data_IF_569229196946
#
_entry.id   IF_569229196946
#
_cell.length_a   1.000
_cell.length_b   1.000
_cell.length_c   1.000
_cell.angle_alpha   90.00
_cell.angle_beta   90.00
_cell.angle_gamma   90.00
#
_symmetry.space_group_name_H-M   'P 1'
#
loop_
_entity.id
_entity.type
_entity.pdbx_description
1 polymer ?
#
# COMPACT_ATOMS: atom_id res chain seq x y z
N UNK A 1 41.39 20.04 -25.29
CA UNK A 1 40.31 19.75 -25.87
C UNK A 1 39.96 18.18 -25.59
N UNK A 2 38.99 18.50 -24.22
CA UNK A 2 38.13 17.21 -23.51
C UNK A 2 37.09 17.66 -24.30
N UNK A 3 36.31 16.66 -24.59
CA UNK A 3 34.70 16.40 -25.05
C UNK A 3 34.23 16.21 -23.05
N UNK A 4 33.10 16.87 -22.78
CA UNK A 4 32.54 16.93 -21.66
C UNK A 4 31.97 15.65 -21.66
N UNK A 5 32.21 14.51 -21.28
CA UNK A 5 31.90 13.11 -21.23
C UNK A 5 31.27 12.57 -19.97
N UNK A 6 30.35 13.61 -18.99
CA UNK A 6 29.67 13.20 -18.30
C UNK A 6 28.32 12.99 -17.68
N UNK A 7 27.51 13.81 -19.16
CA UNK A 7 26.29 13.97 -18.61
C UNK A 7 25.11 12.70 -19.42
N UNK A 8 25.35 12.31 -20.46
CA UNK A 8 24.38 11.38 -21.06
C UNK A 8 23.83 9.84 -20.28
N UNK A 9 24.92 9.64 -19.63
CA UNK A 9 24.88 8.71 -18.59
C UNK A 9 23.70 8.28 -18.03
N UNK A 10 23.20 9.72 -17.33
CA UNK A 10 21.99 10.10 -16.64
C UNK A 10 20.64 9.86 -17.10
N UNK A 11 20.68 10.35 -18.41
CA UNK A 11 19.58 10.53 -19.08
C UNK A 11 19.48 8.97 -19.66
N UNK A 12 20.55 8.05 -20.07
CA UNK A 12 20.05 6.53 -20.39
C UNK A 12 19.43 6.12 -18.87
N UNK A 13 19.57 6.43 -17.77
CA UNK A 13 18.46 5.90 -17.24
C UNK A 13 17.05 5.76 -17.04
N UNK A 14 16.38 6.56 -17.49
CA UNK A 14 15.23 6.88 -17.94
C UNK A 14 15.03 5.89 -18.93
N UNK A 15 14.45 4.37 -18.68
CA UNK A 15 14.01 3.97 -20.05
C UNK A 15 12.71 3.79 -20.73
N UNK A 16 12.31 3.92 -22.18
CA UNK A 16 11.05 4.11 -22.49
C UNK A 16 9.95 3.49 -21.61
N UNK A 17 10.70 2.15 -21.02
CA UNK A 17 9.65 1.44 -20.88
C UNK A 17 9.11 1.29 -19.55
N UNK A 18 9.37 2.46 -18.70
CA UNK A 18 9.26 3.03 -17.45
C UNK A 18 7.88 3.16 -17.23
N UNK A 19 8.23 4.60 -18.54
CA UNK A 19 6.90 5.50 -18.61
C UNK A 19 5.73 4.50 -19.13
N UNK A 20 5.61 3.40 -19.07
CA UNK A 20 4.46 2.99 -19.46
C UNK A 20 3.84 1.80 -18.03
N UNK A 21 4.83 2.08 -16.87
CA UNK A 21 4.54 1.29 -15.94
C UNK A 21 3.17 1.99 -15.10
N UNK A 22 2.41 1.35 -13.97
CA UNK A 22 1.02 1.18 -13.43
C UNK A 22 1.95 2.76 -12.42
N UNK A 23 3.31 2.53 -11.98
CA UNK A 23 3.56 4.01 -11.38
C UNK A 23 4.08 5.19 -11.81
N UNK A 24 4.40 5.33 -13.30
CA UNK A 24 4.11 6.01 -14.34
C UNK A 24 2.60 7.37 -13.96
N UNK A 25 1.83 5.61 -14.65
CA UNK A 25 0.33 6.15 -15.35
C UNK A 25 -0.42 7.17 -14.13
N UNK A 26 0.35 6.27 -12.58
CA UNK A 26 -0.74 7.17 -11.66
C UNK A 26 -0.47 8.24 -11.32
N UNK A 27 1.02 8.73 -11.94
CA UNK A 27 1.51 9.69 -11.60
C UNK A 27 2.53 10.06 -10.65
N UNK A 28 3.08 8.98 -10.37
CA UNK A 28 4.19 8.78 -9.70
C UNK A 28 3.58 8.94 -8.18
N UNK A 29 5.75 9.22 -7.31
CA UNK A 29 5.37 9.19 -5.97
C UNK A 29 4.42 9.92 -5.45
N UNK A 30 4.28 11.49 -6.19
CA UNK A 30 3.92 11.91 -5.28
C UNK A 30 2.11 11.76 -5.24
N UNK A 31 1.68 11.47 -6.06
CA UNK A 31 0.32 11.08 -6.18
C UNK A 31 -0.29 9.90 -5.83
N UNK A 32 1.03 9.04 -6.01
CA UNK A 32 0.67 8.17 -4.93
C UNK A 32 0.48 8.31 -3.52
N UNK A 33 1.14 8.75 -3.19
CA UNK A 33 1.39 9.45 -1.48
C UNK A 33 -0.02 10.11 -1.33
N UNK A 34 -0.49 10.97 -1.98
CA UNK A 34 -1.54 11.63 -1.73
C UNK A 34 -2.87 10.49 -1.86
N UNK A 35 -3.05 9.56 -2.79
CA UNK A 35 -3.79 8.40 -2.54
C UNK A 35 -3.72 7.32 -1.60
N UNK A 36 -2.81 7.55 -0.65
CA UNK A 36 -2.54 6.71 0.53
C UNK A 36 -3.09 7.63 1.60
N UNK A 37 -2.61 8.99 1.40
CA UNK A 37 -3.16 9.87 2.46
C UNK A 37 -4.41 9.67 3.10
N UNK A 38 -5.13 9.64 1.91
CA UNK A 38 -6.88 9.87 1.90
C UNK A 38 -7.49 8.25 2.43
N UNK A 39 -6.44 7.58 1.73
CA UNK A 39 -7.10 6.05 1.69
C UNK A 39 -6.77 5.52 3.35
N UNK A 40 -5.51 6.16 3.92
CA UNK A 40 -5.25 5.69 5.35
C UNK A 40 -5.86 6.19 6.22
N UNK A 41 -6.06 7.36 5.98
CA UNK A 41 -7.16 8.69 7.11
C UNK A 41 -8.45 7.90 7.20
N UNK A 42 -9.28 7.52 5.90
CA UNK A 42 -10.11 6.76 5.37
C UNK A 42 -10.65 5.65 5.88
N UNK A 43 -9.84 4.84 6.26
CA UNK A 43 -10.26 3.43 6.80
C UNK A 43 -10.18 3.88 8.28
N UNK A 44 -9.79 4.78 8.81
CA UNK A 44 -10.24 5.12 10.35
C UNK A 44 -11.87 5.50 10.69
N UNK A 45 -12.04 5.90 9.50
CA UNK A 45 -13.94 6.35 9.94
C UNK A 45 -14.61 5.26 9.44
N UNK A 46 -13.81 4.07 8.60
CA UNK A 46 -14.67 2.74 7.94
C UNK A 46 -15.81 1.95 9.55
N UNK A 47 -17.05 1.77 9.26
CA UNK A 47 -17.38 1.25 10.69
C UNK A 47 -16.92 -0.24 10.50
N UNK A 48 -16.76 -1.12 9.57
CA UNK A 48 -15.77 -2.43 9.62
C UNK A 48 -14.37 -2.82 10.01
N UNK A 49 -13.69 -1.57 9.27
CA UNK A 49 -12.22 -1.69 9.45
C UNK A 49 -11.11 -0.80 10.43
N UNK A 50 -12.27 0.23 10.45
CA UNK A 50 -11.62 1.27 11.24
C UNK A 50 -11.85 1.40 12.71
N UNK A 51 -11.95 2.44 13.66
CA UNK A 51 -11.67 2.89 14.76
C UNK A 51 -13.16 2.73 15.76
N UNK A 52 -14.00 2.06 14.79
CA UNK A 52 -15.37 1.43 15.61
C UNK A 52 -15.60 0.10 14.87
N UNK A 53 -14.29 -0.87 14.29
CA UNK A 53 -14.09 -2.46 14.07
C UNK A 53 -14.86 -3.29 15.31
N UNK A 54 -15.55 -4.04 14.56
CA UNK A 54 -15.82 -5.26 15.83
C UNK A 54 -14.36 -6.06 16.20
N UNK A 55 -13.80 -5.71 15.08
CA UNK A 55 -12.34 -6.67 15.46
C UNK A 55 -11.83 -6.03 16.40
N UNK A 56 -11.08 -6.67 17.34
CA UNK A 56 -10.24 -5.74 18.79
C UNK A 56 -9.11 -5.09 17.89
N UNK A 57 -8.31 -5.88 17.26
CA UNK A 57 -6.93 -5.73 17.08
C UNK A 57 -7.08 -4.08 15.98
N UNK A 58 -8.00 -4.44 15.08
CA UNK A 58 -8.23 -3.40 13.86
C UNK A 58 -8.52 -1.88 15.11
N UNK A 59 -9.77 -2.29 15.57
CA UNK A 59 -10.21 -0.85 16.44
C UNK A 59 -9.13 -0.16 17.26
N UNK A 60 -8.01 -1.28 18.35
CA UNK A 60 -6.89 -1.01 19.42
C UNK A 60 -5.80 -0.04 18.17
N UNK A 61 -5.56 -0.71 17.02
CA UNK A 61 -4.81 0.44 16.26
C UNK A 61 -5.25 1.53 15.73
N UNK A 62 -6.32 1.74 14.96
CA UNK A 62 -7.22 2.79 14.86
C UNK A 62 -7.57 3.84 15.76
N UNK A 63 -7.68 3.41 17.08
CA UNK A 63 -8.08 4.28 18.32
C UNK A 63 -6.78 4.84 18.95
N UNK A 64 -5.56 3.53 19.11
CA UNK A 64 -4.36 4.03 19.91
C UNK A 64 -3.06 3.75 19.76
N UNK A 65 -2.87 3.76 18.28
CA UNK A 65 -1.87 3.45 17.33
C UNK A 65 -1.45 4.69 16.60
N UNK A 66 -2.52 5.88 16.59
CA UNK A 66 -2.27 6.76 15.37
C UNK A 66 -0.83 7.57 15.50
N UNK A 67 -0.55 7.85 16.26
CA UNK A 67 1.12 8.17 16.34
C UNK A 67 1.76 7.29 15.26
N UNK A 68 1.15 6.24 15.22
CA UNK A 68 2.40 5.57 14.02
C UNK A 68 1.81 5.52 12.55
N UNK A 69 0.88 6.12 12.48
CA UNK A 69 -0.31 6.14 10.90
C UNK A 69 1.10 7.29 9.94
N UNK A 70 1.67 8.00 10.29
CA UNK A 70 2.67 8.66 9.39
C UNK A 70 3.90 7.89 9.10
N UNK A 71 4.17 6.54 9.43
CA UNK A 71 4.79 6.01 9.38
C UNK A 71 4.22 4.65 8.47
N UNK A 72 2.94 4.35 9.06
CA UNK A 72 2.27 3.53 8.13
C UNK A 72 2.07 3.85 6.52
N UNK A 73 1.98 5.08 6.80
CA UNK A 73 1.67 6.00 5.17
C UNK A 73 2.94 6.13 4.39
N UNK A 74 4.04 6.12 4.81
CA UNK A 74 5.35 6.39 4.10
C UNK A 74 5.61 5.00 3.85
N UNK A 75 5.78 3.60 4.63
CA UNK A 75 5.26 2.74 4.25
C UNK A 75 4.38 2.51 3.06
N UNK A 76 3.40 2.37 2.96
CA UNK A 76 2.41 2.25 2.35
C UNK A 76 2.84 2.61 0.85
N UNK A 77 3.29 4.13 0.76
CA UNK A 77 3.62 4.65 -0.35
C UNK A 77 4.64 4.13 -0.64
N UNK A 78 5.66 3.78 -0.54
CA UNK A 78 6.71 2.81 -0.77
C UNK A 78 6.43 1.96 -1.29
N UNK A 79 5.42 0.99 -0.74
CA UNK A 79 5.29 0.04 -1.30
C UNK A 79 4.44 -0.26 -2.36
N UNK A 80 3.17 1.19 -2.57
CA UNK A 80 2.40 0.82 -3.78
C UNK A 80 3.72 1.33 -4.73
N UNK A 81 4.34 2.27 -4.98
CA UNK A 81 5.56 2.56 -5.66
C UNK A 81 5.99 1.13 -5.65
N UNK A 82 6.93 0.42 -5.44
CA UNK A 82 8.03 -0.80 -5.53
C UNK A 82 6.76 -1.74 -6.48
N UNK A 83 5.41 -1.89 -5.97
CA UNK A 83 4.76 -3.15 -7.08
C UNK A 83 4.36 -2.43 -7.97
N UNK A 84 4.13 -1.02 -8.18
CA UNK A 84 3.94 -0.73 -9.23
C UNK A 84 4.72 -0.13 -10.17
N UNK A 85 5.53 -0.86 -10.03
CA UNK A 85 6.71 -0.79 -10.95
C UNK A 85 7.75 0.51 -10.99
N UNK A 86 7.97 1.22 -9.68
CA UNK A 86 8.39 2.62 -9.49
C UNK A 86 9.92 2.35 -9.34
N UNK A 87 11.01 3.33 -9.02
CA UNK A 87 12.04 2.91 -8.91
C UNK A 87 12.61 3.05 -7.38
N UNK A 88 11.08 2.41 -6.43
CA UNK A 88 11.52 2.55 -4.83
C UNK A 88 11.89 0.86 -4.06
N UNK A 89 12.54 1.37 -3.03
CA UNK A 89 12.27 -0.43 -2.40
C UNK A 89 12.50 0.48 -1.20
N UNK A 90 11.48 -0.66 0.02
CA UNK A 90 11.72 -0.85 1.09
C UNK A 90 12.91 -1.09 1.54
N UNK A 91 13.02 -0.33 2.57
CA UNK A 91 14.25 -1.06 2.90
C UNK A 91 14.26 -0.55 5.20
N UNK A 92 14.43 -2.28 5.59
CA UNK A 92 14.22 -1.71 7.03
C UNK A 92 15.12 -1.01 7.43
N UNK A 93 14.83 0.35 8.47
CA UNK A 93 15.67 0.91 9.28
C UNK A 93 16.68 0.42 10.33
N UNK A 94 15.69 -0.40 10.98
CA UNK A 94 15.48 -0.76 12.44
C UNK A 94 16.76 -1.89 12.25
N UNK A 95 18.02 -1.82 13.36
CA UNK A 95 19.04 -2.83 12.80
C UNK A 95 17.94 -4.10 13.67
N UNK A 96 18.70 -5.41 12.77
CA UNK A 96 17.96 -6.86 12.96
C UNK A 96 16.44 -6.51 12.10
N UNK A 97 16.00 -5.63 12.03
CA UNK A 97 15.06 -5.92 11.57
C UNK A 97 14.90 -6.15 9.63
N UNK A 98 13.96 -7.34 9.59
CA UNK A 98 14.08 -7.90 8.24
C UNK A 98 12.72 -7.16 7.61
N UNK A 99 12.78 -6.78 6.23
CA UNK A 99 10.87 -6.99 5.28
C UNK A 99 10.36 -8.27 5.80
N UNK A 100 9.17 -7.81 6.88
CA UNK A 100 8.35 -8.58 6.59
C UNK A 100 7.08 -9.11 5.48
N UNK A 101 6.75 -9.87 4.71
CA UNK A 101 6.07 -10.51 4.39
C UNK A 101 4.72 -9.91 4.45
N UNK A 102 3.42 -9.65 3.78
CA UNK A 102 2.55 -9.19 4.40
C UNK A 102 1.57 -10.10 5.08
N UNK A 103 1.75 -11.66 5.01
CA UNK A 103 1.38 -12.30 6.15
C UNK A 103 2.11 -12.41 7.26
N UNK A 104 3.03 -11.95 7.73
CA UNK A 104 3.60 -11.73 9.09
C UNK A 104 3.45 -10.21 9.56
N UNK A 105 3.46 -9.16 8.36
CA UNK A 105 2.96 -8.29 9.05
C UNK A 105 1.93 -8.00 9.30
N UNK A 106 0.83 -8.64 9.03
CA UNK A 106 -0.94 -8.36 9.62
C UNK A 106 -1.49 -9.30 9.84
N UNK A 107 -0.45 -10.95 10.77
CA UNK A 107 -0.91 -12.12 11.24
C UNK A 107 -1.92 -11.62 12.58
N UNK A 108 -1.10 -10.46 13.47
CA UNK A 108 -1.80 -10.47 14.86
C UNK A 108 -2.86 -9.42 14.27
N UNK A 109 -3.48 -8.69 13.41
CA UNK A 109 -4.97 -8.21 13.58
C UNK A 109 -5.96 -8.83 12.61
N UNK A 110 -5.27 -10.49 12.64
CA UNK A 110 -6.45 -11.11 12.22
C UNK A 110 -8.09 -10.67 11.49
N UNK A 111 -7.36 -10.02 10.75
CA UNK A 111 -8.15 -9.27 9.62
C UNK A 111 -9.04 -10.48 8.68
N UNK A 112 -10.39 -10.45 8.53
CA UNK A 112 -11.20 -11.23 8.54
C UNK A 112 -11.36 -10.99 6.52
N UNK A 113 -11.95 -11.46 5.90
CA UNK A 113 -12.44 -11.61 4.33
C UNK A 113 -13.32 -10.19 4.27
N UNK A 114 -14.48 -10.26 5.08
CA UNK A 114 -14.99 -9.01 5.09
C UNK A 114 -14.19 -7.83 5.36
N UNK A 115 -13.42 -8.03 6.27
CA UNK A 115 -12.67 -6.41 6.92
C UNK A 115 -11.60 -6.24 6.07
N UNK A 116 -11.30 -7.47 5.01
CA UNK A 116 -10.31 -6.64 3.94
C UNK A 116 -11.31 -6.35 2.67
N UNK A 117 -12.75 -6.78 2.77
CA UNK A 117 -13.68 -6.70 1.41
C UNK A 117 -13.63 -4.64 2.00
N UNK A 118 -13.96 -4.65 3.06
CA UNK A 118 -13.72 -3.19 3.38
C UNK A 118 -13.21 -2.37 3.27
N UNK A 119 -11.30 -2.66 3.74
CA UNK A 119 -10.55 -2.07 3.31
C UNK A 119 -10.43 -1.22 1.28
N UNK A 120 -10.85 -2.70 0.83
CA UNK A 120 -10.93 -2.68 -0.47
C UNK A 120 -11.90 -1.81 -1.32
N UNK A 121 -12.86 -1.39 -0.12
CA UNK A 121 -13.90 -0.31 -0.79
C UNK A 121 -13.79 0.78 -0.76
N UNK A 122 -13.04 1.16 0.41
CA UNK A 122 -12.16 2.47 0.90
C UNK A 122 -11.62 2.92 -0.16
N UNK A 123 -10.70 1.68 -0.45
CA UNK A 123 -9.56 2.27 -1.72
C UNK A 123 -10.07 2.69 -3.03
N UNK A 124 -11.12 2.25 -3.31
CA UNK A 124 -12.09 2.37 -4.66
C UNK A 124 -12.71 3.58 -4.46
N UNK A 125 -13.10 3.99 -3.26
CA UNK A 125 -13.38 5.44 -2.94
C UNK A 125 -12.37 6.40 -2.73
N UNK A 126 -11.29 6.06 -2.27
CA UNK A 126 -9.91 7.12 -2.63
C UNK A 126 -9.17 7.06 -4.09
N UNK A 127 -9.28 6.37 -4.92
CA UNK A 127 -8.83 6.21 -6.54
C UNK A 127 -9.94 6.92 -6.98
N UNK A 128 -11.25 7.09 -6.54
CA UNK A 128 -12.39 7.88 -7.59
C UNK A 128 -12.32 9.38 -6.85
N UNK A 129 -12.17 9.97 -5.69
CA UNK A 129 -11.68 10.83 -5.34
C UNK A 129 -11.07 11.85 -5.62
N UNK A 130 -9.40 10.67 -6.42
CA UNK A 130 -8.17 11.66 -7.17
C UNK A 130 -8.90 10.94 -8.42
N UNK A 131 -9.94 10.88 -8.90
CA UNK A 131 -10.14 10.84 -10.56
C UNK A 131 -9.17 9.86 -11.31
N UNK A 132 -8.66 8.84 -10.52
CA UNK A 132 -7.74 7.89 -11.26
C UNK A 132 -8.57 7.17 -12.41
N UNK A 133 -8.05 7.05 -13.86
CA UNK A 133 -8.48 6.76 -14.80
C UNK A 133 -9.00 4.73 -14.40
N UNK A 134 -10.39 4.34 -15.21
CA UNK A 134 -10.81 3.20 -14.41
C UNK A 134 -9.72 2.51 -15.49
N UNK A 135 -8.66 2.40 -16.10
CA UNK A 135 -7.86 1.63 -16.54
C UNK A 135 -7.07 1.11 -14.89
N UNK A 136 -6.16 1.77 -14.48
CA UNK A 136 -5.41 2.15 -13.84
C UNK A 136 -6.27 1.40 -12.29
N UNK A 137 -7.25 2.24 -12.55
CA UNK A 137 -8.02 2.05 -10.78
C UNK A 137 -7.92 0.54 -10.74
N UNK A 138 -8.57 -0.07 -12.33
CA UNK A 138 -8.55 -1.21 -12.46
C UNK A 138 -7.30 -2.00 -11.84
N UNK A 139 -6.51 -1.80 -12.03
CA UNK A 139 -4.85 -2.62 -11.89
C UNK A 139 -4.70 -2.79 -10.50
N UNK A 140 -4.91 -1.37 -9.80
CA UNK A 140 -4.66 -1.18 -8.86
C UNK A 140 -5.21 -1.94 -7.89
N UNK A 141 -6.45 -1.37 -7.87
CA UNK A 141 -7.73 -2.88 -6.99
C UNK A 141 -7.45 -4.77 -7.53
N UNK A 142 -6.77 -5.28 -8.55
CA UNK A 142 -6.48 -6.40 -8.96
C UNK A 142 -5.57 -6.61 -8.37
N UNK A 143 -4.44 -5.74 -8.03
CA UNK A 143 -2.80 -5.96 -7.61
C UNK A 143 -3.49 -6.28 -5.62
N UNK A 144 -3.91 -5.31 -5.37
CA UNK A 144 -4.30 -5.09 -3.99
C UNK A 144 -5.24 -6.52 -3.36
N UNK A 145 -6.30 -7.36 -4.52
CA UNK A 145 -7.50 -8.28 -4.47
C UNK A 145 -6.37 -9.62 -4.11
N UNK A 146 -4.84 -9.77 -4.87
CA UNK A 146 -4.28 -10.58 -4.96
C UNK A 146 -3.69 -10.78 -3.66
N UNK A 147 -3.58 -9.78 -2.92
CA UNK A 147 -3.00 -10.35 -1.48
C UNK A 147 -4.00 -10.48 -0.57
N UNK A 148 -4.91 -10.89 -0.32
CA UNK A 148 -6.24 -11.26 0.14
C UNK A 148 -5.87 -12.25 1.21
N UNK A 149 -5.34 -13.72 0.41
CA UNK A 149 -4.87 -14.38 1.38
C UNK A 149 -4.16 -14.44 2.33
N UNK A 150 -3.14 -13.70 1.57
CA UNK A 150 -1.77 -13.32 2.67
C UNK A 150 -1.90 -12.22 4.14
N UNK A 151 -3.22 -11.23 3.83
CA UNK A 151 -3.47 -10.33 4.95
C UNK A 151 -4.68 -10.90 5.38
N UNK A 152 -5.32 -12.09 5.22
CA UNK A 152 -6.44 -12.72 5.85
C UNK A 152 -5.57 -14.11 6.80
N UNK A 153 -4.51 -14.51 6.26
CA UNK A 153 -3.78 -15.53 6.89
C UNK A 153 -4.33 -16.06 8.19
N UNK A 154 -3.72 -14.39 8.98
CA UNK A 154 -3.83 -14.74 10.82
C UNK A 154 -5.15 -14.72 10.94
N UNK A 155 -6.78 -14.80 10.33
CA UNK A 155 -7.92 -14.76 10.90
C UNK A 155 -8.16 -16.01 10.40
N UNK A 156 -7.40 -16.53 9.21
CA UNK A 156 -8.20 -18.06 9.05
C UNK A 156 -7.29 -19.11 10.28
N UNK A 157 -6.59 -18.70 10.37
CA UNK A 157 -5.37 -19.66 11.12
C UNK A 157 -6.07 -19.63 12.61
N UNK A 158 -6.90 -18.13 13.43
CA UNK A 158 -7.38 -18.34 14.55
C UNK A 158 -8.74 -19.14 14.15
N UNK A 159 -9.21 -19.26 13.04
CA UNK A 159 -10.93 -20.24 13.03
C UNK A 159 -10.82 -21.83 13.72
N UNK A 160 -11.84 -22.16 14.20
CA UNK A 160 -11.89 -23.54 14.65
C UNK A 160 -11.82 -24.41 13.75
N UNK A 161 -11.11 -25.19 13.95
CA UNK A 161 -11.28 -26.63 12.78
C UNK A 161 -10.07 -26.61 11.63
N UNK A 162 -9.31 -25.48 11.74
CA UNK A 162 -7.79 -25.54 11.08
C UNK A 162 -6.82 -26.47 12.22
#
# INVERSE_FOLDING_TARGET
>A
MGPALGAEASASAQQPGSDTSLYARLGGIFAIAAVVDHFSDAIIRDPIAGARSANPALRRWHTRQLDRLPGLKFMRTLWVAAVSGGPFHYTPTRPGASNLGLEAAHASLRISPREFDAVAAVLTRSLDHFHVPAAEKQEVLAAFAAHKNEVTQGWRAAQPGH
#
